data_IF_640212743738
#
_entry.id   IF_640212743738
#
_cell.length_a   1.000
_cell.length_b   1.000
_cell.length_c   1.000
_cell.angle_alpha   90.00
_cell.angle_beta   90.00
_cell.angle_gamma   90.00
#
_symmetry.space_group_name_H-M   'P 1'
#
loop_
_entity.id
_entity.type
_entity.pdbx_description
1 polymer ?
#
# COMPACT_ATOMS: atom_id res chain seq x y z
N UNK A 1 -32.93 46.94 -42.90
CA UNK A 1 -31.75 46.42 -43.20
C UNK A 1 -31.32 45.80 -41.73
N UNK A 2 -31.40 44.56 -41.78
CA UNK A 2 -30.55 43.33 -40.41
C UNK A 2 -30.90 42.27 -41.24
N UNK A 3 -30.31 41.40 -41.79
CA UNK A 3 -30.20 39.82 -42.09
C UNK A 3 -29.67 39.12 -40.83
N UNK A 4 -30.61 38.61 -40.05
CA UNK A 4 -29.88 37.59 -38.90
C UNK A 4 -29.83 36.15 -39.33
N UNK A 5 -28.49 36.19 -39.04
CA UNK A 5 -27.92 34.64 -40.01
C UNK A 5 -28.07 33.86 -39.23
N UNK A 6 -28.88 32.78 -39.13
CA UNK A 6 -28.73 31.67 -38.09
C UNK A 6 -27.77 30.61 -38.83
N UNK A 7 -26.66 30.53 -37.35
CA UNK A 7 -25.61 29.58 -37.74
C UNK A 7 -25.96 28.32 -37.07
N UNK A 8 -26.05 27.44 -37.72
CA UNK A 8 -26.33 25.85 -37.43
C UNK A 8 -25.13 25.23 -37.16
N UNK A 9 -24.83 25.25 -35.61
CA UNK A 9 -23.29 24.52 -34.94
C UNK A 9 -23.61 23.18 -35.06
N UNK A 10 -23.23 22.66 -36.33
CA UNK A 10 -23.08 20.76 -36.33
C UNK A 10 -22.00 20.41 -34.91
N UNK A 11 -22.71 20.09 -33.89
CA UNK A 11 -21.69 19.43 -33.00
C UNK A 11 -21.18 17.85 -33.92
N UNK A 12 -20.34 17.88 -33.85
CA UNK A 12 -19.70 16.27 -34.53
C UNK A 12 -19.27 15.39 -33.01
N UNK A 13 -20.29 14.90 -33.07
CA UNK A 13 -19.58 13.97 -31.89
C UNK A 13 -18.55 12.86 -32.45
N UNK A 14 -17.16 12.87 -32.37
CA UNK A 14 -16.28 11.86 -33.09
C UNK A 14 -17.14 10.71 -31.38
N UNK A 15 -17.45 9.56 -32.52
CA UNK A 15 -17.22 8.27 -31.17
C UNK A 15 -15.54 8.17 -30.93
N UNK A 16 -15.63 8.25 -29.47
CA UNK A 16 -14.46 7.71 -28.96
C UNK A 16 -14.53 6.40 -28.51
N UNK A 17 -13.47 5.75 -29.93
CA UNK A 17 -13.12 4.31 -29.65
C UNK A 17 -11.86 4.22 -28.55
N UNK A 18 -12.47 3.54 -27.97
CA UNK A 18 -11.69 3.19 -26.54
C UNK A 18 -10.63 1.83 -27.20
N UNK A 19 -10.00 2.37 -27.60
CA UNK A 19 -9.15 0.88 -27.92
C UNK A 19 -7.77 0.57 -26.77
N UNK A 20 -7.91 -0.57 -26.04
CA UNK A 20 -7.17 -1.01 -25.15
C UNK A 20 -5.72 -0.04 -25.12
N UNK A 21 -5.17 0.64 -24.18
CA UNK A 21 -3.73 1.17 -24.30
C UNK A 21 -3.03 0.14 -24.10
N UNK A 22 -1.70 -0.05 -24.90
CA UNK A 22 -0.37 -1.20 -24.13
C UNK A 22 0.10 0.13 -23.50
N UNK A 23 0.37 0.22 -22.02
CA UNK A 23 1.48 1.11 -21.69
C UNK A 23 2.37 -0.08 -21.02
N UNK A 24 4.03 0.64 -20.99
CA UNK A 24 5.17 -0.25 -20.36
C UNK A 24 5.07 0.17 -19.41
N UNK A 25 5.19 -0.42 -18.00
CA UNK A 25 5.56 -0.02 -16.20
C UNK A 25 7.27 -0.85 -16.56
N UNK A 26 8.00 0.67 -16.04
CA UNK A 26 9.36 0.49 -15.62
C UNK A 26 9.75 0.11 -14.44
N UNK A 27 10.41 -0.10 -13.73
CA UNK A 27 10.71 -0.75 -12.12
C UNK A 27 12.18 -0.23 -12.27
N UNK A 28 13.13 0.31 -13.25
CA UNK A 28 14.48 0.91 -13.43
C UNK A 28 14.24 2.06 -12.99
N UNK A 29 13.39 2.52 -13.02
CA UNK A 29 13.53 4.24 -12.58
C UNK A 29 12.13 4.74 -11.77
N UNK A 30 11.82 5.97 -10.70
CA UNK A 30 10.95 6.23 -9.92
C UNK A 30 9.83 6.91 -11.07
N UNK A 31 8.34 6.48 -10.70
CA UNK A 31 7.40 6.92 -11.36
C UNK A 31 7.26 8.45 -11.46
N UNK A 32 7.35 8.68 -12.70
CA UNK A 32 7.09 10.65 -13.01
C UNK A 32 5.70 11.33 -13.25
N UNK A 33 5.13 12.33 -12.58
CA UNK A 33 3.67 13.17 -13.25
C UNK A 33 3.91 13.34 -14.51
N UNK A 34 3.05 14.02 -14.81
CA UNK A 34 2.61 14.71 -16.14
C UNK A 34 3.78 15.77 -16.48
N UNK A 35 4.34 16.46 -15.53
CA UNK A 35 5.49 17.60 -15.67
C UNK A 35 7.13 16.59 -16.08
N UNK A 36 7.08 15.31 -16.02
CA UNK A 36 8.39 14.59 -15.72
C UNK A 36 8.85 14.88 -13.89
N UNK A 37 8.13 15.41 -13.40
CA UNK A 37 8.94 15.09 -11.36
C UNK A 37 8.87 13.88 -11.01
N UNK A 38 9.88 13.55 -10.15
CA UNK A 38 9.38 12.16 -9.87
C UNK A 38 8.48 12.56 -8.51
N UNK A 39 7.63 11.64 -8.87
CA UNK A 39 6.11 11.08 -7.82
C UNK A 39 6.69 11.23 -6.22
N UNK A 40 6.51 11.91 -4.90
CA UNK A 40 6.33 11.82 -4.04
C UNK A 40 5.15 10.94 -3.46
N UNK A 41 5.15 9.91 -3.69
CA UNK A 41 4.05 9.58 -3.68
C UNK A 41 4.43 7.20 -3.01
N UNK A 42 3.98 7.31 -1.94
CA UNK A 42 4.68 5.93 -1.10
C UNK A 42 2.95 5.52 -0.52
N UNK A 43 2.99 4.19 0.10
CA UNK A 43 3.09 3.12 1.14
C UNK A 43 1.23 3.18 0.81
N UNK A 44 0.73 3.88 -0.02
CA UNK A 44 -0.87 3.86 -0.28
C UNK A 44 -1.72 3.24 -1.47
N UNK A 45 -2.82 3.25 -1.48
CA UNK A 45 -3.10 2.37 -2.20
C UNK A 45 -3.67 2.92 -3.85
N UNK A 46 -3.37 2.24 -4.90
CA UNK A 46 -3.94 2.43 -6.41
C UNK A 46 -5.13 1.65 -7.05
N UNK A 47 -6.29 2.13 -7.58
CA UNK A 47 -7.32 1.96 -7.80
C UNK A 47 -7.96 2.80 -8.67
N UNK A 48 -8.79 2.17 -9.73
CA UNK A 48 -9.21 2.45 -10.54
C UNK A 48 -11.26 2.16 -10.02
N UNK A 49 -11.90 2.92 -9.50
CA UNK A 49 -13.19 2.78 -8.97
C UNK A 49 -14.51 2.68 -9.62
N UNK A 50 -14.48 2.87 -10.94
CA UNK A 50 -15.17 2.70 -11.87
C UNK A 50 -14.45 2.42 -13.62
N UNK A 51 -14.82 1.45 -14.15
CA UNK A 51 -14.77 0.85 -15.34
C UNK A 51 -14.31 1.91 -16.50
N UNK A 52 -13.04 2.33 -17.18
CA UNK A 52 -12.66 3.15 -18.23
C UNK A 52 -12.64 4.15 -17.27
N UNK A 53 -12.23 4.73 -16.20
CA UNK A 53 -12.03 5.96 -15.43
C UNK A 53 -10.71 5.99 -15.42
N UNK A 54 -10.38 6.82 -14.70
CA UNK A 54 -9.09 7.39 -13.78
C UNK A 54 -8.64 6.43 -12.88
N UNK A 55 -7.57 5.82 -12.91
CA UNK A 55 -7.11 5.47 -11.47
C UNK A 55 -6.25 6.44 -10.75
N UNK A 56 -6.32 6.42 -9.34
CA UNK A 56 -6.65 7.27 -8.30
C UNK A 56 -5.21 6.52 -7.70
N UNK A 57 -4.34 7.35 -6.95
CA UNK A 57 -3.26 6.54 -6.02
C UNK A 57 -3.61 7.68 -4.78
N UNK A 58 -4.06 7.43 -3.27
CA UNK A 58 -3.78 7.91 -2.49
C UNK A 58 -2.71 7.53 -1.68
N UNK A 59 -2.02 8.60 -1.13
CA UNK A 59 -0.70 8.06 -1.09
C UNK A 59 0.18 8.96 -0.19
N UNK A 60 1.05 8.75 1.09
CA UNK A 60 2.24 9.49 1.74
C UNK A 60 3.06 10.02 0.78
N UNK A 61 3.26 11.23 1.35
CA UNK A 61 4.13 11.90 0.68
C UNK A 61 5.13 12.72 1.48
N UNK A 62 5.85 12.36 1.29
CA UNK A 62 7.30 11.72 2.95
C UNK A 62 7.96 13.19 2.98
N UNK A 63 8.26 13.89 1.92
CA UNK A 63 8.91 14.99 1.27
C UNK A 63 9.82 15.13 1.62
N UNK A 64 11.03 16.00 0.77
CA UNK A 64 12.33 15.91 0.25
C UNK A 64 13.54 16.24 1.42
N UNK A 65 13.41 15.39 2.59
CA UNK A 65 14.27 15.31 3.27
C UNK A 65 15.34 14.19 2.93
N UNK A 66 16.41 14.10 3.36
CA UNK A 66 17.70 13.03 3.21
C UNK A 66 17.02 11.53 3.78
N UNK A 67 17.49 10.32 2.85
CA UNK A 67 16.94 9.60 3.90
C UNK A 67 18.12 9.02 4.48
N UNK A 68 17.38 8.19 5.53
CA UNK A 68 17.86 7.58 6.71
C UNK A 68 18.86 6.52 6.20
N UNK A 69 20.34 7.01 6.51
CA UNK A 69 21.65 6.49 6.66
C UNK A 69 21.46 4.89 6.94
N UNK A 70 21.98 4.11 5.62
CA UNK A 70 22.35 2.56 6.24
C UNK A 70 20.97 1.84 6.47
N UNK A 71 20.38 1.59 7.91
CA UNK A 71 19.58 0.37 8.32
C UNK A 71 17.89 0.88 7.94
N UNK A 72 17.51 1.49 7.24
CA UNK A 72 16.06 2.24 7.51
C UNK A 72 15.89 3.17 8.53
N UNK A 73 14.58 2.64 9.43
CA UNK A 73 14.58 3.32 10.61
C UNK A 73 15.15 2.94 11.66
N UNK A 74 15.53 1.24 11.91
CA UNK A 74 16.30 0.92 12.96
C UNK A 74 17.53 1.27 13.37
N UNK A 75 17.47 2.12 12.61
CA UNK A 75 19.23 2.93 13.11
C UNK A 75 19.29 4.66 13.14
N UNK A 76 19.30 5.38 12.95
CA UNK A 76 19.88 7.04 12.53
C UNK A 76 18.27 7.37 12.41
N UNK A 77 17.69 6.78 11.43
CA UNK A 77 16.38 6.94 10.78
C UNK A 77 15.17 7.37 11.89
N UNK A 78 15.01 7.11 12.95
CA UNK A 78 14.13 7.78 14.14
C UNK A 78 14.67 8.96 14.02
N UNK A 79 16.21 8.76 14.25
CA UNK A 79 17.02 9.85 14.67
C UNK A 79 16.77 11.07 13.85
N UNK A 80 17.41 11.33 12.55
CA UNK A 80 17.15 12.49 11.49
C UNK A 80 15.52 12.93 11.31
N UNK A 81 14.07 11.97 11.74
CA UNK A 81 13.37 12.06 11.88
C UNK A 81 12.49 12.18 10.08
N UNK A 82 13.89 11.99 8.67
CA UNK A 82 12.98 12.00 7.99
C UNK A 82 12.07 10.83 7.49
N UNK A 83 11.35 11.14 6.80
CA UNK A 83 9.93 9.91 6.75
C UNK A 83 9.39 9.82 8.11
N UNK A 84 9.74 10.84 9.16
CA UNK A 84 8.76 11.03 10.86
C UNK A 84 8.56 12.08 10.97
N UNK A 85 8.31 12.69 10.22
CA UNK A 85 7.42 13.72 10.45
C UNK A 85 6.25 14.96 10.23
N UNK A 86 5.90 15.30 11.27
CA UNK A 86 4.18 15.21 11.17
C UNK A 86 3.25 16.39 10.54
N UNK A 87 4.06 17.02 9.21
CA UNK A 87 3.56 17.45 8.89
C UNK A 87 3.84 16.86 6.98
N UNK A 88 3.07 15.76 7.06
CA UNK A 88 3.37 15.16 5.87
C UNK A 88 1.99 15.02 5.24
N UNK A 89 1.90 15.06 3.68
CA UNK A 89 0.62 15.15 3.29
C UNK A 89 0.11 13.86 2.94
N UNK A 90 -1.02 13.43 3.56
CA UNK A 90 -1.90 12.46 2.12
C UNK A 90 -2.03 12.61 0.75
N UNK A 91 -1.50 12.41 -0.22
CA UNK A 91 -2.01 13.14 -1.60
C UNK A 91 -2.79 12.23 -1.92
N UNK A 92 -3.31 13.03 -3.25
CA UNK A 92 -4.33 12.25 -4.26
C UNK A 92 -3.48 11.74 -5.64
N UNK A 93 -3.17 11.34 -6.35
CA UNK A 93 -2.85 11.47 -7.81
C UNK A 93 -3.47 11.31 -8.68
N UNK A 94 -4.02 11.22 -9.58
CA UNK A 94 -4.79 10.33 -10.85
C UNK A 94 -4.41 10.08 -11.86
N UNK A 95 -4.41 9.03 -12.78
CA UNK A 95 -4.12 8.72 -14.25
C UNK A 95 -5.23 8.12 -15.21
N UNK A 96 -4.79 8.18 -16.19
CA UNK A 96 -5.69 7.82 -16.82
C UNK A 96 -5.18 5.57 -17.44
N UNK A 97 -4.05 5.91 -17.20
CA UNK A 97 -3.62 4.49 -18.19
C UNK A 97 -2.44 3.82 -17.07
N UNK A 98 -2.08 4.49 -15.82
CA UNK A 98 -0.96 4.11 -15.17
C UNK A 98 0.37 4.17 -15.42
N UNK A 99 0.80 4.77 -16.45
CA UNK A 99 2.22 4.92 -17.09
C UNK A 99 2.85 6.13 -16.41
N UNK A 100 4.22 5.83 -16.59
CA UNK A 100 5.13 7.17 -15.58
C UNK A 100 4.73 8.25 -17.07
N UNK A 101 4.68 9.13 -15.98
CA UNK A 101 4.38 10.19 -16.90
C UNK A 101 3.13 10.71 -17.38
N UNK A 102 2.05 9.90 -16.85
CA UNK A 102 0.55 10.14 -17.01
C UNK A 102 -0.14 10.44 -15.62
N UNK A 103 0.54 10.54 -14.35
CA UNK A 103 0.00 10.83 -13.55
C UNK A 103 -0.19 12.48 -12.89
N UNK A 104 -1.36 13.10 -12.92
CA UNK A 104 -1.69 14.38 -12.32
C UNK A 104 -2.03 14.29 -10.77
N UNK A 105 -1.58 15.93 -10.13
CA UNK A 105 -1.41 15.66 -8.97
C UNK A 105 -2.80 16.15 -8.95
N UNK A 106 -3.80 16.13 -8.01
CA UNK A 106 -5.50 15.98 -7.33
C UNK A 106 -5.44 17.02 -6.35
N UNK A 107 -4.55 16.77 -5.34
CA UNK A 107 -4.70 17.35 -4.09
C UNK A 107 -4.18 16.72 -3.05
N UNK A 108 -4.22 17.44 -1.90
CA UNK A 108 -4.12 17.08 -0.74
C UNK A 108 -5.28 16.06 0.17
N UNK A 109 -5.58 14.85 0.38
CA UNK A 109 -6.86 14.31 0.82
C UNK A 109 -7.47 14.85 1.44
N UNK A 110 -6.73 15.37 3.09
CA UNK A 110 -7.09 15.85 4.30
C UNK A 110 -5.93 16.82 4.34
N UNK A 111 -6.47 18.02 5.00
CA UNK A 111 -5.11 18.78 5.72
C UNK A 111 -4.72 18.48 6.93
N UNK A 112 -3.41 19.24 7.67
CA UNK A 112 -2.97 18.34 8.86
C UNK A 112 -3.44 19.04 9.56
N UNK A 113 -4.64 20.54 9.33
CA UNK A 113 -4.67 21.15 10.65
C UNK A 113 -6.30 20.24 10.89
N UNK A 114 -6.87 19.34 9.94
CA UNK A 114 -7.92 18.76 10.22
C UNK A 114 -8.64 17.20 9.99
N UNK A 115 -7.13 16.48 10.37
CA UNK A 115 -6.42 14.88 11.06
C UNK A 115 -6.05 15.10 12.30
N UNK A 116 -6.07 14.00 12.58
CA UNK A 116 -5.39 13.28 14.54
C UNK A 116 -3.63 14.23 13.99
N UNK A 117 -2.96 14.91 14.86
CA UNK A 117 -1.55 15.13 15.09
C UNK A 117 -1.05 14.14 15.42
N UNK A 118 0.12 13.26 14.28
CA UNK A 118 0.94 12.52 14.33
C UNK A 118 1.40 12.60 13.17
N UNK A 119 2.56 11.64 12.63
CA UNK A 119 2.92 11.13 11.71
C UNK A 119 1.78 10.46 11.16
N UNK A 120 1.39 10.43 9.86
CA UNK A 120 0.31 9.69 8.86
C UNK A 120 1.70 8.61 7.70
N UNK A 121 0.91 7.28 7.46
CA UNK A 121 1.36 6.03 7.12
C UNK A 121 -0.06 5.88 6.16
N UNK A 122 0.44 5.11 5.11
CA UNK A 122 -0.76 4.21 4.49
C UNK A 122 -1.83 3.87 4.17
N UNK A 123 -1.75 5.59 3.69
CA UNK A 123 -3.56 5.75 3.23
C UNK A 123 -4.19 4.74 2.54
N UNK A 124 -5.15 4.18 2.57
CA UNK A 124 -5.71 3.04 2.19
C UNK A 124 -7.49 4.19 1.35
N UNK A 125 -7.61 4.17 0.36
CA UNK A 125 -9.48 4.71 0.10
C UNK A 125 -10.04 3.36 -0.70
N UNK A 126 -10.94 2.96 0.17
CA UNK A 126 -11.75 2.54 -0.42
C UNK A 126 -13.57 2.99 -0.63
N UNK A 127 -14.40 2.06 -1.36
CA UNK A 127 -15.99 2.73 -1.79
C UNK A 127 -16.86 1.85 -1.16
N UNK A 128 -17.46 2.76 -0.01
CA UNK A 128 -18.06 1.73 0.85
C UNK A 128 -19.99 2.01 -0.15
N UNK A 129 -20.18 0.34 -0.54
CA UNK A 129 -21.38 0.51 -1.71
C UNK A 129 -22.46 0.32 -0.64
N UNK A 130 -22.58 0.19 0.69
CA UNK A 130 -23.74 1.08 1.54
C UNK A 130 -23.89 2.22 2.03
N UNK A 131 -23.25 2.87 1.65
CA UNK A 131 -23.11 4.45 1.85
C UNK A 131 -22.59 5.65 0.87
N UNK A 132 -22.66 4.93 -0.29
CA UNK A 132 -22.15 5.39 -1.76
C UNK A 132 -21.22 6.39 -1.25
N UNK A 133 -20.36 6.31 -0.38
CA UNK A 133 -19.20 7.21 -0.15
C UNK A 133 -17.83 6.41 -0.17
N UNK A 134 -16.84 7.07 -0.19
CA UNK A 134 -15.18 7.28 -0.52
C UNK A 134 -14.92 6.94 1.08
N UNK A 135 -14.48 5.77 1.47
CA UNK A 135 -13.69 5.96 2.60
C UNK A 135 -12.30 5.67 3.11
N UNK A 136 -11.22 6.73 3.02
CA UNK A 136 -10.04 7.15 3.33
C UNK A 136 -9.86 6.60 4.59
N UNK A 137 -8.97 5.62 4.64
CA UNK A 137 -8.45 4.91 6.31
C UNK A 137 -6.65 5.05 6.24
N UNK A 138 -6.14 5.51 7.20
CA UNK A 138 -4.72 5.91 7.10
C UNK A 138 -3.94 4.81 8.68
N UNK A 139 -2.75 5.00 8.84
CA UNK A 139 -3.12 4.86 9.95
C UNK A 139 -1.24 5.71 10.81
N UNK A 140 -1.24 6.60 12.27
CA UNK A 140 -0.85 7.53 12.71
C UNK A 140 -0.03 7.00 13.51
N UNK A 141 1.26 7.91 14.06
CA UNK A 141 1.64 7.82 15.66
C UNK A 141 1.73 8.93 16.19
N UNK A 142 2.33 8.64 17.52
CA UNK A 142 2.53 9.94 18.07
C UNK A 142 3.35 9.84 18.80
N UNK A 143 4.55 10.34 19.43
CA UNK A 143 5.87 9.73 20.30
C UNK A 143 5.05 9.71 21.32
N UNK A 144 5.73 8.74 22.38
CA UNK A 144 5.11 8.39 23.21
C UNK A 144 3.62 7.91 23.40
N UNK A 145 2.82 7.97 22.49
CA UNK A 145 1.47 7.60 22.45
C UNK A 145 1.58 6.19 21.86
N UNK A 146 0.10 5.51 21.88
CA UNK A 146 -0.35 4.49 21.37
C UNK A 146 -0.32 5.01 19.61
N UNK A 147 -0.35 4.23 18.84
CA UNK A 147 -0.53 4.82 17.28
C UNK A 147 -1.95 3.98 16.94
N UNK A 148 -2.47 4.46 15.86
CA UNK A 148 -4.28 4.49 15.32
C UNK A 148 -4.64 4.74 14.15
N UNK A 149 -5.57 3.96 13.79
CA UNK A 149 -6.09 4.85 12.69
C UNK A 149 -6.92 5.58 12.65
N UNK A 150 -6.79 6.14 11.72
CA UNK A 150 -8.27 7.33 11.33
C UNK A 150 -9.20 7.12 10.13
N UNK A 151 -10.04 7.63 10.08
CA UNK A 151 -11.56 7.30 8.94
C UNK A 151 -11.83 9.06 8.46
N UNK A 152 -11.68 8.93 7.29
CA UNK A 152 -12.50 10.09 6.69
C UNK A 152 -13.05 9.66 5.27
N UNK A 153 -14.33 10.70 4.72
CA UNK A 153 -14.87 10.31 3.83
C UNK A 153 -14.87 11.51 3.09
N UNK A 154 -15.65 11.14 1.41
CA UNK A 154 -15.64 12.02 0.56
C UNK A 154 -16.85 11.07 -0.24
N UNK A 155 -17.36 12.05 -1.09
CA UNK A 155 -18.36 11.49 -2.54
C UNK A 155 -17.54 11.15 -3.53
N UNK A 156 -16.57 11.76 -3.84
CA UNK A 156 -15.98 11.46 -5.13
C UNK A 156 -14.05 10.78 -4.42
N UNK A 157 -13.56 9.98 -5.49
CA UNK A 157 -11.71 9.85 -5.36
C UNK A 157 -11.69 11.07 -4.53
N UNK A 158 -11.59 11.77 -5.22
CA UNK A 158 -10.74 13.43 -5.09
C UNK A 158 -11.15 14.03 -4.51
N UNK A 159 -12.03 13.64 -2.85
CA UNK A 159 -12.49 14.22 -2.54
C UNK A 159 -13.64 15.89 -2.27
N UNK A 160 -13.69 16.78 -1.75
CA UNK A 160 -12.92 17.25 -0.76
C UNK A 160 -12.87 15.66 0.55
N UNK A 161 -12.01 15.42 1.49
CA UNK A 161 -12.68 14.79 2.75
C UNK A 161 -12.87 15.34 3.61
N UNK A 162 -13.64 14.73 4.74
CA UNK A 162 -14.02 15.32 6.00
C UNK A 162 -13.50 14.02 6.68
N UNK A 163 -13.33 14.36 8.24
CA UNK A 163 -13.00 13.30 9.32
C UNK A 163 -14.07 12.92 10.03
N UNK A 164 -14.21 11.79 9.95
CA UNK A 164 -15.42 10.75 10.84
C UNK A 164 -15.61 10.17 12.10
N UNK A 165 -13.70 9.54 12.15
CA UNK A 165 -12.84 8.90 12.89
C UNK A 165 -11.99 8.91 13.66
N UNK A 166 -11.42 9.89 14.59
CA UNK A 166 -9.73 9.87 14.48
C UNK A 166 -9.22 9.09 15.36
N UNK A 167 -10.26 7.54 15.46
CA UNK A 167 -9.45 6.78 16.41
C UNK A 167 -10.38 5.72 15.73
N UNK A 168 -10.21 4.87 15.10
CA UNK A 168 -11.09 3.52 14.27
C UNK A 168 -10.60 2.37 15.87
N UNK A 169 -11.66 1.69 16.40
CA UNK A 169 -11.38 1.06 17.27
C UNK A 169 -10.96 -0.60 16.29
N UNK A 170 -10.17 -1.26 16.57
CA UNK A 170 -10.03 -2.56 17.06
C UNK A 170 -9.67 -3.02 17.80
N UNK A 171 -10.30 -5.06 18.12
CA UNK A 171 -10.18 -5.47 19.20
C UNK A 171 -9.02 -5.43 19.68
N UNK A 172 -7.81 -5.47 19.10
CA UNK A 172 -6.55 -5.85 19.37
C UNK A 172 -5.84 -4.41 19.97
N UNK A 173 -6.92 -3.24 19.46
CA UNK A 173 -5.94 -2.00 19.40
C UNK A 173 -6.47 -1.10 20.16
N UNK A 174 -7.21 -1.50 21.40
CA UNK A 174 -7.77 -0.28 22.65
C UNK A 174 -7.91 -1.74 24.21
N UNK A 175 -7.13 -1.47 25.10
CA UNK A 175 -7.60 -1.83 26.16
C UNK A 175 -8.00 -3.26 26.72
N UNK A 176 -7.82 -3.79 25.90
CA UNK A 176 -7.75 -5.37 26.18
C UNK A 176 -7.10 -5.87 27.50
N UNK A 177 -7.55 -6.44 28.87
CA UNK A 177 -6.53 -7.06 29.92
C UNK A 177 -5.27 -7.32 28.76
N UNK A 178 -4.38 -6.35 29.34
CA UNK A 178 -2.77 -7.04 30.05
C UNK A 178 -2.81 -8.33 30.77
N UNK A 179 -2.38 -9.30 29.86
CA UNK A 179 -2.24 -10.80 30.67
C UNK A 179 -0.68 -10.41 31.68
N UNK A 180 -0.84 -9.80 32.45
CA UNK A 180 0.27 -9.89 33.72
C UNK A 180 0.57 -11.20 33.94
N UNK A 181 1.75 -11.41 33.87
CA UNK A 181 2.51 -12.64 33.86
C UNK A 181 3.70 -12.39 33.89
N UNK A 182 3.96 -12.02 35.42
CA UNK A 182 5.29 -11.76 35.86
C UNK A 182 6.50 -10.91 35.62
N UNK A 183 6.73 -10.11 36.77
CA UNK A 183 7.66 -9.46 37.48
C UNK A 183 9.42 -9.43 35.96
N UNK A 184 9.42 -8.37 35.53
CA UNK A 184 11.04 -7.78 35.39
C UNK A 184 10.82 -6.91 34.44
N UNK A 185 11.00 -5.31 34.71
CA UNK A 185 11.02 -4.50 33.58
C UNK A 185 9.77 -3.98 33.28
N UNK A 186 9.12 -2.78 33.96
CA UNK A 186 8.44 -1.82 33.80
C UNK A 186 8.85 -0.73 32.65
N UNK A 187 9.40 -1.72 30.94
CA UNK A 187 9.34 -0.60 30.33
C UNK A 187 8.47 -0.53 29.21
N UNK A 188 7.50 0.05 28.86
CA UNK A 188 6.71 0.56 28.28
C UNK A 188 5.78 -0.35 27.02
N UNK A 189 4.28 -0.81 27.81
CA UNK A 189 3.67 -1.66 27.05
C UNK A 189 2.18 -0.38 26.27
N UNK A 190 3.10 -0.02 25.54
CA UNK A 190 2.62 1.09 24.35
C UNK A 190 1.71 0.09 23.37
N UNK A 191 0.29 0.05 23.16
CA UNK A 191 0.05 -0.97 21.91
C UNK A 191 0.18 -0.14 20.63
N UNK A 192 1.15 -1.08 19.94
CA UNK A 192 1.67 -0.40 18.43
C UNK A 192 0.79 -0.84 17.13
N UNK A 193 -0.30 0.02 17.38
CA UNK A 193 -1.01 -0.31 15.44
C UNK A 193 -0.07 -0.11 14.61
N UNK A 194 -0.02 -0.94 13.04
CA UNK A 194 0.63 -0.69 12.68
C UNK A 194 0.39 -0.66 11.31
N UNK A 195 1.16 -1.47 10.30
CA UNK A 195 0.34 -1.40 9.06
C UNK A 195 -1.03 -2.24 8.98
N UNK A 196 -1.82 -1.86 7.99
CA UNK A 196 -2.94 -2.09 7.72
C UNK A 196 -3.41 -2.15 6.36
N UNK A 197 -4.40 -3.10 6.05
CA UNK A 197 -4.85 -2.71 4.27
C UNK A 197 -6.50 -3.56 4.35
N UNK A 198 -7.10 -3.02 3.25
CA UNK A 198 -9.13 -2.84 4.07
C UNK A 198 -9.50 -3.63 2.73
N UNK A 199 -10.29 -4.91 2.74
CA UNK A 199 -11.43 -5.51 1.75
C UNK A 199 -12.51 -5.18 1.56
N UNK A 200 -13.01 -5.12 0.68
CA UNK A 200 -14.64 -4.99 0.77
C UNK A 200 -14.72 -6.01 -0.35
N UNK A 201 -15.79 -6.52 0.48
CA UNK A 201 -16.21 -7.71 -0.39
C UNK A 201 -17.51 -7.27 -1.04
N UNK A 202 -17.89 -8.07 -1.91
CA UNK A 202 -18.69 -8.01 -3.33
C UNK A 202 -20.38 -8.21 -2.78
N UNK A 203 -20.59 -8.59 -1.33
CA UNK A 203 -22.10 -7.96 -0.63
C UNK A 203 -21.59 -7.19 0.42
N UNK A 204 -20.82 -5.45 -0.30
CA UNK A 204 -20.80 -4.57 0.97
C UNK A 204 -19.82 -4.89 2.07
N UNK A 205 -19.43 -6.30 2.72
CA UNK A 205 -18.85 -6.44 3.89
C UNK A 205 -17.24 -5.19 3.49
N UNK A 206 -16.85 -5.04 4.88
CA UNK A 206 -15.61 -4.25 4.92
C UNK A 206 -14.99 -5.40 6.16
N UNK A 207 -13.77 -5.48 5.83
CA UNK A 207 -12.42 -6.67 6.22
C UNK A 207 -11.09 -5.25 6.46
N UNK A 208 -11.04 -5.33 7.51
CA UNK A 208 -9.07 -4.73 7.90
C UNK A 208 -8.63 -5.73 8.41
N UNK A 209 -7.69 -5.81 7.50
CA UNK A 209 -6.75 -6.69 8.23
C UNK A 209 -5.19 -5.28 8.70
N UNK A 210 -4.69 -5.95 9.66
CA UNK A 210 -3.75 -4.73 10.09
C UNK A 210 -2.96 -5.43 11.64
N UNK A 211 -1.29 -4.94 11.53
CA UNK A 211 -0.84 -5.68 12.72
C UNK A 211 -0.83 -4.42 13.88
N UNK A 212 -0.29 -5.72 14.86
CA UNK A 212 -0.16 -4.78 15.95
C UNK A 212 0.75 -5.94 16.87
N UNK A 213 2.05 -4.65 17.56
CA UNK A 213 3.03 -5.67 18.08
C UNK A 213 3.54 -6.73 17.41
N UNK A 214 3.69 -6.18 15.85
CA UNK A 214 4.60 -7.56 14.77
C UNK A 214 3.50 -8.66 14.80
N UNK A 215 2.09 -8.93 15.09
CA UNK A 215 1.22 -9.71 15.04
C UNK A 215 -0.03 -9.35 14.06
N UNK A 216 -0.32 -9.95 12.97
CA UNK A 216 -1.22 -9.73 12.38
C UNK A 216 -2.88 -10.28 12.39
N UNK A 217 -3.73 -9.50 12.10
CA UNK A 217 -5.08 -10.45 12.55
C UNK A 217 -5.93 -9.42 11.37
N UNK A 218 -7.32 -10.50 11.36
CA UNK A 218 -8.44 -9.62 10.34
C UNK A 218 -9.49 -9.41 10.96
N UNK A 219 -10.20 -8.19 11.31
CA UNK A 219 -11.61 -7.84 11.65
C UNK A 219 -12.45 -7.21 10.83
N UNK A 220 -13.47 -7.78 11.08
CA UNK A 220 -14.91 -7.40 10.29
C UNK A 220 -15.15 -5.54 10.93
N UNK A 221 -15.18 -5.03 10.13
CA UNK A 221 -16.27 -3.93 9.72
C UNK A 221 -17.45 -3.68 9.86
N UNK A 222 -17.93 -2.17 11.12
CA UNK A 222 -19.51 -1.86 10.43
C UNK A 222 -19.92 -1.86 9.15
N UNK A 223 -21.10 -1.03 8.67
CA UNK A 223 -21.49 -1.39 7.31
C UNK A 223 -21.02 -0.07 6.98
N UNK A 224 -20.60 1.29 7.98
CA UNK A 224 -20.12 2.26 7.74
C UNK A 224 -18.40 2.33 7.64
N UNK A 225 -18.44 1.21 7.60
CA UNK A 225 -16.66 1.32 7.85
C UNK A 225 -15.47 2.28 8.97
N UNK A 226 -16.83 2.45 9.67
CA UNK A 226 -16.36 3.59 10.58
C UNK A 226 -15.37 3.14 11.95
N UNK A 227 -15.76 1.79 12.20
CA UNK A 227 -15.25 1.13 13.22
C UNK A 227 -15.09 -0.36 13.05
N UNK A 228 -14.37 -0.82 13.77
CA UNK A 228 -14.31 -2.60 14.01
C UNK A 228 -15.26 -2.75 14.79
N UNK A 229 -16.40 -4.41 14.07
CA UNK A 229 -16.81 -5.31 14.72
C UNK A 229 -16.61 -6.33 15.97
N UNK A 230 -15.32 -6.22 15.81
CA UNK A 230 -14.47 -6.85 16.63
C UNK A 230 -14.27 -8.59 16.44
N UNK A 231 -15.17 -8.99 15.02
CA UNK A 231 -15.05 -10.48 14.62
C UNK A 231 -14.05 -10.55 14.16
N UNK A 232 -12.91 -11.36 14.85
CA UNK A 232 -11.94 -11.32 14.07
C UNK A 232 -10.86 -12.73 13.72
N UNK A 233 -9.96 -12.80 12.87
CA UNK A 233 -9.16 -14.23 13.30
C UNK A 233 -7.85 -13.81 13.33
N UNK A 234 -6.53 -14.19 13.92
CA UNK A 234 -5.24 -13.83 14.59
C UNK A 234 -4.84 -14.69 14.01
N UNK A 235 -3.04 -14.31 13.34
CA UNK A 235 -2.41 -15.02 12.74
C UNK A 235 -1.18 -15.75 13.84
N UNK A 236 -0.35 -16.87 13.82
CA UNK A 236 0.62 -17.10 14.40
C UNK A 236 1.64 -16.62 14.11
N UNK A 237 2.34 -16.29 12.88
CA UNK A 237 3.30 -15.45 12.50
C UNK A 237 3.72 -14.21 13.62
N UNK A 238 4.93 -14.39 13.69
CA UNK A 238 5.74 -13.12 14.93
C UNK A 238 6.49 -12.04 13.96
N UNK A 239 6.60 -10.63 13.89
CA UNK A 239 7.41 -10.05 13.50
C UNK A 239 7.02 -9.72 12.07
N UNK A 240 6.30 -9.57 11.67
CA UNK A 240 5.41 -9.32 10.02
C UNK A 240 4.64 -8.15 10.25
N UNK A 241 4.68 -7.53 9.29
CA UNK A 241 3.67 -6.06 8.73
C UNK A 241 3.32 -6.02 7.11
N UNK A 242 3.48 -5.18 7.15
CA UNK A 242 3.00 -4.56 5.19
C UNK A 242 1.73 -5.55 5.09
N UNK A 243 0.40 -5.53 5.78
CA UNK A 243 -0.41 -6.71 4.90
C UNK A 243 -1.30 -6.05 3.51
N UNK A 244 -1.51 -7.01 2.87
CA UNK A 244 -2.74 -7.07 1.32
C UNK A 244 -3.46 -7.48 1.79
N UNK A 245 -4.80 -6.88 1.50
CA UNK A 245 -5.78 -8.09 1.63
C UNK A 245 -6.51 -8.22 0.18
N UNK A 246 -6.67 -9.03 -0.37
CA UNK A 246 -7.25 -9.51 -1.73
C UNK A 246 -8.02 -10.90 -1.90
N UNK A 247 -9.19 -10.80 -2.45
CA UNK A 247 -9.86 -11.77 -2.95
C UNK A 247 -9.79 -12.28 -4.52
N UNK A 248 -9.76 -13.53 -4.93
CA UNK A 248 -9.92 -13.99 -5.97
C UNK A 248 -10.76 -15.10 -6.39
N UNK A 249 -11.51 -15.39 -7.25
CA UNK A 249 -12.53 -16.34 -7.53
C UNK A 249 -12.71 -17.19 -6.16
N UNK A 250 -13.30 -15.95 -5.16
CA UNK A 250 -13.87 -16.97 -3.93
C UNK A 250 -12.72 -17.16 -2.89
N UNK A 251 -11.73 -17.43 -2.73
CA UNK A 251 -10.12 -17.93 -2.44
C UNK A 251 -10.00 -16.10 -2.12
N UNK A 252 -9.73 -15.75 -0.23
CA UNK A 252 -9.01 -14.72 0.28
C UNK A 252 -7.92 -14.95 0.62
N UNK A 253 -7.11 -13.98 0.03
CA UNK A 253 -6.02 -14.17 0.36
C UNK A 253 -5.11 -12.68 1.15
N UNK A 254 -4.13 -13.27 2.36
CA UNK A 254 -3.69 -11.83 2.94
C UNK A 254 -2.24 -12.29 2.91
N UNK A 255 -1.54 -11.22 2.19
CA UNK A 255 0.26 -11.17 1.86
C UNK A 255 0.31 -10.39 3.06
N UNK A 256 1.33 -11.05 3.83
CA UNK A 256 2.29 -9.77 5.02
C UNK A 256 3.95 -10.49 5.00
N UNK A 257 4.59 -9.68 5.38
CA UNK A 257 6.33 -9.94 5.30
C UNK A 257 6.51 -10.05 6.20
N UNK A 258 8.18 -10.22 6.87
CA UNK A 258 8.61 -9.90 7.76
C UNK A 258 9.34 -8.42 7.72
N UNK A 259 8.72 -8.03 9.26
CA UNK A 259 9.07 -6.40 9.71
C UNK A 259 10.58 -6.70 8.28
N UNK A 260 10.30 -4.78 8.22
CA UNK A 260 11.50 -4.32 7.62
C UNK A 260 11.34 -2.21 7.42
N UNK A 261 11.63 -2.15 8.64
CA UNK A 261 11.41 -0.61 8.49
C UNK A 261 12.01 0.46 7.86
N UNK A 262 11.65 0.96 6.57
CA UNK A 262 11.71 1.59 5.39
C UNK A 262 13.48 0.81 5.14
N UNK A 263 14.10 -0.29 5.37
CA UNK A 263 15.01 -1.00 4.71
C UNK A 263 15.05 -1.28 2.96
N UNK A 264 16.42 -0.65 2.62
CA UNK A 264 16.80 -1.45 1.47
C UNK A 264 15.98 -2.81 0.82
N UNK A 265 16.48 -3.71 2.13
CA UNK A 265 16.15 -5.10 1.10
C UNK A 265 14.80 -5.32 0.67
N UNK A 266 13.52 -4.51 1.74
CA UNK A 266 12.38 -4.85 1.37
C UNK A 266 11.86 -5.51 2.52
N UNK A 267 10.84 -6.50 2.03
CA UNK A 267 9.83 -7.17 3.01
C UNK A 267 10.09 -8.38 2.41
N UNK A 268 9.71 -9.76 2.42
CA UNK A 268 9.40 -10.73 2.57
C UNK A 268 7.66 -10.73 1.93
N UNK A 269 7.11 -11.90 1.51
CA UNK A 269 5.77 -12.44 0.89
C UNK A 269 5.13 -13.59 1.27
N UNK A 270 4.72 -13.68 2.56
CA UNK A 270 4.07 -15.21 3.09
C UNK A 270 2.75 -15.10 2.44
N UNK A 271 2.32 -15.78 2.30
CA UNK A 271 0.51 -16.21 1.57
C UNK A 271 -0.36 -16.84 2.53
N UNK A 272 -1.25 -16.43 2.83
CA UNK A 272 -1.95 -16.75 3.59
C UNK A 272 -3.36 -17.20 2.80
N UNK A 273 -4.14 -18.15 3.04
CA UNK A 273 -5.47 -18.31 2.13
C UNK A 273 -6.72 -18.66 2.43
N UNK A 274 -7.48 -18.60 2.83
CA UNK A 274 -8.95 -19.03 3.30
C UNK A 274 -9.90 -18.85 2.37
N UNK A 275 -11.14 -19.32 2.84
CA UNK A 275 -12.69 -19.54 2.07
C UNK A 275 -13.46 -18.40 2.22
N UNK A 276 -13.29 -18.10 3.90
CA UNK A 276 -14.06 -16.98 4.47
C UNK A 276 -12.66 -15.89 5.24
N UNK A 277 -13.07 -14.53 4.64
CA UNK A 277 -12.74 -13.57 5.16
C UNK A 277 -11.56 -13.39 6.48
N UNK A 278 -12.90 -14.45 7.29
CA UNK A 278 -12.33 -14.13 9.00
C UNK A 278 -11.97 -15.80 8.97
N UNK A 279 -11.20 -16.35 7.84
CA UNK A 279 -10.32 -17.61 8.19
C UNK A 279 -11.17 -18.68 8.43
N UNK A 280 -10.70 -19.86 9.01
CA UNK A 280 -9.51 -20.41 9.07
C UNK A 280 -8.31 -19.69 8.01
N UNK A 281 -7.45 -19.23 8.10
CA UNK A 281 -6.28 -19.13 6.86
C UNK A 281 -5.37 -20.25 6.93
N UNK A 282 -4.07 -20.49 5.97
CA UNK A 282 -3.96 -21.42 5.99
C UNK A 282 -2.70 -21.32 5.13
N UNK A 283 -1.19 -20.79 5.55
CA UNK A 283 -0.23 -20.36 5.42
C UNK A 283 0.35 -21.64 3.59
N UNK A 284 0.43 -21.02 2.62
CA UNK A 284 0.65 -21.04 1.38
C UNK A 284 1.85 -22.52 1.41
N UNK A 285 1.78 -23.49 0.45
CA UNK A 285 3.27 -24.17 0.43
C UNK A 285 4.20 -23.08 -0.50
N UNK A 286 5.73 -23.07 -0.55
CA UNK A 286 6.21 -22.52 -1.48
C UNK A 286 7.25 -22.09 -0.68
N UNK A 287 7.44 -21.61 0.84
CA UNK A 287 8.24 -20.38 1.42
C UNK A 287 7.32 -18.94 1.21
N UNK A 288 8.34 -17.97 1.78
CA UNK A 288 8.46 -16.96 1.46
C UNK A 288 8.32 -16.21 0.02
N UNK A 289 7.15 -15.59 -1.13
CA UNK A 289 7.57 -15.67 -2.26
C UNK A 289 8.45 -14.38 -3.10
N UNK A 290 8.84 -13.54 -1.91
CA UNK A 290 9.90 -12.72 -2.37
C UNK A 290 11.43 -13.30 -2.22
N UNK A 291 11.38 -14.25 -1.20
CA UNK A 291 12.66 -13.95 -0.65
C UNK A 291 13.60 -15.33 -1.84
N UNK A 292 14.86 -15.25 -1.78
CA UNK A 292 16.17 -15.98 -2.89
C UNK A 292 16.68 -16.41 -1.67
N UNK A 293 17.86 -17.43 -2.21
CA UNK A 293 19.20 -17.71 -1.71
C UNK A 293 19.61 -16.69 -1.87
N UNK A 294 21.13 -16.51 -1.15
CA UNK A 294 21.75 -15.35 -1.93
C UNK A 294 22.84 -15.43 -2.72
N UNK A 295 22.85 -17.32 -3.20
CA UNK A 295 23.65 -17.36 -4.31
C UNK A 295 22.94 -17.81 -5.42
N UNK A 296 21.61 -17.77 -5.44
CA UNK A 296 20.62 -17.41 -6.53
C UNK A 296 20.46 -15.95 -6.93
N UNK A 297 21.20 -15.03 -5.81
CA UNK A 297 20.54 -13.58 -6.52
C UNK A 297 21.77 -13.17 -7.05
N UNK A 298 21.86 -12.95 -8.83
CA UNK A 298 22.41 -12.76 -9.56
C UNK A 298 22.90 -11.21 -9.30
N UNK A 299 24.09 -10.52 -8.66
CA UNK A 299 24.16 -8.83 -8.92
C UNK A 299 23.90 -8.37 -9.74
N UNK A 300 23.79 -8.69 -11.47
CA UNK A 300 23.37 -7.66 -12.13
C UNK A 300 22.29 -7.64 -12.46
N UNK A 301 21.40 -7.75 -11.80
CA UNK A 301 19.76 -6.50 -12.31
C UNK A 301 19.60 -6.20 -11.10
N UNK A 302 20.74 -5.56 -10.51
CA UNK A 302 20.37 -3.97 -9.53
C UNK A 302 20.71 -2.42 -10.11
N UNK A 303 20.43 -2.24 -11.02
CA UNK A 303 20.62 -1.01 -11.64
C UNK A 303 20.09 0.06 -11.06
N UNK A 304 20.74 0.41 -9.95
CA UNK A 304 20.38 2.29 -9.42
C UNK A 304 21.74 1.94 -9.06
N UNK A 305 22.57 3.09 -9.67
CA UNK A 305 24.26 3.15 -9.73
C UNK A 305 24.03 4.27 -8.56
N UNK A 306 23.65 3.60 -6.87
CA UNK A 306 24.05 5.17 -5.78
C UNK A 306 23.13 4.41 -4.90
N UNK A 307 22.71 3.19 -4.36
CA UNK A 307 22.01 2.92 -3.18
C UNK A 307 22.78 2.82 -1.70
N UNK A 308 22.74 4.18 -1.08
CA UNK A 308 23.63 4.07 0.43
C UNK A 308 22.32 3.12 1.16
N UNK A 309 22.12 2.65 1.05
CA UNK A 309 20.65 1.82 1.85
C UNK A 309 21.95 0.15 2.08
N UNK A 310 21.33 -0.44 3.64
CA UNK A 310 22.31 -1.97 3.66
C UNK A 310 21.36 -2.35 4.29
N UNK A 311 21.37 -3.85 3.76
CA UNK A 311 20.30 -4.52 4.34
C UNK A 311 20.92 -4.77 5.92
N UNK A 312 19.20 -4.36 7.00
CA UNK A 312 18.76 -4.17 7.96
C UNK A 312 19.19 -5.63 8.71
N UNK A 313 20.02 -6.02 9.55
CA UNK A 313 20.20 -7.49 9.82
C UNK A 313 19.12 -7.91 10.59
N UNK A 314 18.97 -9.12 10.41
CA UNK A 314 17.39 -10.42 11.06
C UNK A 314 15.76 -9.01 10.99
N UNK A 315 16.00 -9.02 9.73
CA UNK A 315 14.76 -8.11 9.23
C UNK A 315 14.16 -8.44 7.78
N UNK A 316 13.26 -8.49 7.43
CA UNK A 316 12.86 -8.64 6.09
C UNK A 316 13.08 -10.58 5.24
N UNK A 317 13.45 -10.58 3.94
CA UNK A 317 14.21 -12.00 3.68
C UNK A 317 15.34 -11.92 5.07
N UNK A 318 16.25 -11.61 5.40
CA UNK A 318 17.20 -11.93 6.48
C UNK A 318 16.79 -12.23 7.98
N UNK A 319 15.38 -12.15 8.00
CA UNK A 319 14.52 -12.63 9.07
C UNK A 319 15.63 -14.12 9.70
N UNK A 320 15.82 -14.32 10.85
CA UNK A 320 16.34 -15.30 11.81
C UNK A 320 18.05 -15.58 11.27
N UNK A 321 18.71 -15.16 10.60
CA UNK A 321 19.74 -14.70 10.13
C UNK A 321 19.77 -16.18 9.22
N UNK A 322 18.79 -15.98 8.26
CA UNK A 322 18.20 -17.12 6.88
C UNK A 322 19.44 -16.48 5.85
N UNK A 323 19.96 -17.28 5.01
CA UNK A 323 20.86 -17.12 4.17
C UNK A 323 19.97 -16.46 2.93
N UNK A 324 19.32 -15.63 3.09
CA UNK A 324 18.45 -15.01 1.83
C UNK A 324 18.13 -14.00 1.42
N UNK A 325 17.40 -13.43 0.69
CA UNK A 325 17.86 -11.95 0.10
C UNK A 325 16.07 -11.93 -0.51
N UNK A 326 15.66 -10.40 -0.73
CA UNK A 326 14.03 -10.27 -1.41
C UNK A 326 15.04 -10.12 -2.78
N UNK A 327 14.08 -10.73 -4.01
CA UNK A 327 14.42 -10.41 -5.27
C UNK A 327 14.00 -9.41 -5.75
N UNK A 328 13.03 -8.18 -5.10
CA UNK A 328 12.74 -7.06 -5.68
C UNK A 328 12.90 -6.04 -4.31
N UNK A 329 13.38 -6.52 -3.86
CA UNK A 329 13.85 -4.96 -2.52
C UNK A 329 13.27 -4.16 -2.65
N UNK A 330 11.43 -4.40 -2.39
CA UNK A 330 10.41 -3.94 -1.71
C UNK A 330 9.95 -4.09 -1.03
N UNK A 331 9.09 -3.06 0.11
CA UNK A 331 8.08 -3.90 1.29
C UNK A 331 6.69 -3.62 0.21
N UNK A 332 6.07 -4.34 0.73
CA UNK A 332 4.72 -4.54 -0.25
C UNK A 332 3.69 -3.30 0.41
N UNK A 333 2.75 -2.74 -0.70
CA UNK A 333 1.57 -1.48 -0.11
C UNK A 333 0.33 -2.40 -0.79
N UNK A 334 0.30 -2.70 -1.43
CA UNK A 334 -1.11 -2.71 -2.72
C UNK A 334 -1.63 -3.97 -3.81
N UNK A 335 -1.96 -4.37 -4.05
CA UNK A 335 -2.78 -4.98 -5.27
C UNK A 335 -3.56 -3.96 -5.90
N UNK A 336 -2.62 -3.37 -7.70
CA UNK A 336 -3.43 -2.94 -8.67
C UNK A 336 -4.32 -4.28 -9.01
N UNK A 337 -5.82 -4.04 -9.56
CA UNK A 337 -6.75 -4.22 -10.62
C UNK A 337 -6.45 -4.11 -11.96
N UNK A 338 -6.20 -3.97 -12.82
CA UNK A 338 -6.34 -4.08 -13.74
C UNK A 338 -7.53 -5.17 -15.15
N UNK A 339 -8.35 -4.30 -15.88
CA UNK A 339 -9.19 -5.29 -16.02
C UNK A 339 -9.07 -4.88 -17.49
N UNK A 340 -8.60 -5.54 -18.37
CA UNK A 340 -8.40 -4.94 -19.65
C UNK A 340 -9.80 -5.05 -20.46
N UNK A 341 -10.00 -4.57 -21.30
CA UNK A 341 -10.89 -4.89 -22.92
C UNK A 341 -11.53 -6.33 -22.98
N UNK A 342 -11.11 -7.22 -22.69
CA UNK A 342 -11.56 -8.63 -22.82
C UNK A 342 -12.29 -8.84 -21.48
N UNK A 343 -12.00 -7.94 -20.62
CA UNK A 343 -12.42 -8.36 -19.56
C UNK A 343 -11.40 -9.42 -18.03
N UNK A 344 -10.32 -9.90 -18.73
CA UNK A 344 -9.33 -10.47 -18.17
C UNK A 344 -8.52 -9.20 -17.13
N UNK A 345 -8.42 -9.49 -15.89
CA UNK A 345 -7.87 -9.15 -14.99
C UNK A 345 -6.64 -9.47 -14.19
N UNK A 346 -5.61 -8.46 -14.75
CA UNK A 346 -4.09 -8.25 -14.09
C UNK A 346 -4.35 -8.08 -12.78
N UNK A 347 -3.67 -8.68 -11.92
CA UNK A 347 -3.29 -8.05 -10.23
C UNK A 347 -2.17 -7.80 -10.55
N UNK A 348 -1.73 -6.44 -10.25
CA UNK A 348 -0.03 -5.72 -9.82
C UNK A 348 0.20 -5.99 -8.60
N UNK A 349 1.38 -6.67 -7.83
CA UNK A 349 1.92 -6.48 -6.91
C UNK A 349 2.42 -5.50 -6.68
N UNK A 350 2.18 -4.29 -5.83
CA UNK A 350 3.25 -2.88 -5.77
C UNK A 350 3.68 -3.36 -4.30
N UNK A 351 5.22 -2.12 -4.40
CA UNK A 351 5.64 -2.54 -3.69
C UNK A 351 6.52 -0.88 -3.27
N UNK A 352 7.40 -0.27 -2.10
CA UNK A 352 7.78 0.40 -2.14
C UNK A 352 9.17 0.29 -1.88
N UNK A 353 10.30 0.75 -2.57
CA UNK A 353 11.48 0.35 -2.54
C UNK A 353 12.49 1.54 -1.83
N UNK A 354 12.43 1.36 -0.15
CA UNK A 354 13.13 2.17 0.37
C UNK A 354 14.73 2.54 0.32
N UNK A 355 15.43 3.27 0.69
CA UNK A 355 16.33 4.10 0.38
C UNK A 355 17.09 3.45 -0.63
N UNK A 356 16.54 3.70 -1.54
CA UNK A 356 16.64 3.39 -2.70
C UNK A 356 16.30 4.65 -4.08
N UNK A 357 16.31 6.06 -3.24
CA UNK A 357 16.08 7.06 -3.79
C UNK A 357 17.42 7.34 -4.84
N UNK A 358 17.52 7.88 -6.13
CA UNK A 358 18.33 7.70 -6.90
C UNK A 358 19.15 8.94 -6.39
N UNK A 359 19.02 10.35 -5.74
CA UNK A 359 19.55 11.43 -5.57
C UNK A 359 19.35 11.12 -3.95
N UNK A 360 18.98 10.12 -3.01
CA UNK A 360 18.98 10.12 -1.55
C UNK A 360 18.13 11.54 -0.68
N UNK A 361 17.15 11.59 -1.53
CA UNK A 361 16.14 12.01 -1.59
C UNK A 361 14.88 11.04 -0.81
N UNK A 362 13.78 11.16 0.18
CA UNK A 362 13.53 10.32 0.92
C UNK A 362 12.07 10.68 -0.32
N UNK A 363 11.05 11.36 -0.72
CA UNK A 363 10.67 11.29 -1.85
C UNK A 363 10.43 10.76 -3.39
N UNK A 364 11.64 10.68 -3.53
CA UNK A 364 12.51 10.17 -4.20
C UNK A 364 12.34 8.64 -4.87
N UNK A 365 12.24 7.89 -3.13
CA UNK A 365 11.94 6.56 -3.88
C UNK A 365 11.26 5.77 -4.66
N UNK A 366 11.96 5.00 -5.45
CA UNK A 366 10.86 4.23 -6.47
C UNK A 366 9.83 3.31 -6.29
N UNK A 367 9.17 2.85 -6.84
CA UNK A 367 8.01 2.00 -6.54
C UNK A 367 8.24 0.87 -7.14
N UNK A 368 8.33 -0.50 -7.17
CA UNK A 368 8.13 -1.92 -7.62
C UNK A 368 7.04 -2.47 -7.85
N UNK A 369 6.78 -2.72 -9.16
CA UNK A 369 5.40 -3.09 -9.45
C UNK A 369 5.58 -4.97 -10.84
N UNK A 370 5.12 -5.68 -10.02
CA UNK A 370 4.89 -6.95 -10.86
C UNK A 370 3.66 -7.56 -11.12
N UNK A 371 3.03 -8.05 -12.13
CA UNK A 371 1.76 -8.94 -12.15
C UNK A 371 2.39 -9.92 -11.25
N UNK A 372 1.11 -10.30 -10.22
CA UNK A 372 0.99 -11.96 -9.43
C UNK A 372 0.70 -13.09 -10.88
N UNK A 373 1.24 -13.56 -10.40
CA UNK A 373 1.07 -15.19 -11.56
C UNK A 373 0.26 -16.32 -10.27
N UNK A 374 -0.70 -16.58 -10.92
CA UNK A 374 -1.53 -17.75 -9.98
C UNK A 374 -1.86 -19.06 -10.51
N UNK A 375 -1.50 -20.08 -10.02
CA UNK A 375 -1.76 -21.45 -10.52
C UNK A 375 -3.33 -21.85 -10.37
N UNK A 376 -3.67 -22.74 -11.15
CA UNK A 376 -4.89 -23.59 -11.08
C UNK A 376 -5.47 -23.68 -9.83
N UNK A 377 -4.98 -23.88 -9.31
CA UNK A 377 -4.96 -24.56 -7.68
C UNK A 377 -5.17 -23.67 -7.18
N UNK A 378 -5.14 -22.30 -7.35
CA UNK A 378 -4.77 -20.59 -7.03
C UNK A 378 -4.10 -20.18 -6.03
N UNK A 379 -2.60 -21.28 -6.02
CA UNK A 379 -1.61 -20.33 -5.14
C UNK A 379 -0.93 -19.47 -6.07
N UNK A 380 -0.54 -18.85 -5.70
CA UNK A 380 0.70 -17.49 -6.31
C UNK A 380 1.77 -18.02 -5.78
N UNK A 381 2.68 -17.88 -7.21
CA UNK A 381 4.26 -17.81 -7.74
C UNK A 381 4.81 -16.97 -6.97
N UNK A 382 6.02 -17.44 -7.25
CA UNK A 382 6.78 -16.62 -6.03
C UNK A 382 7.08 -15.33 -7.21
N UNK A 383 7.37 -14.22 -6.57
CA UNK A 383 7.56 -12.62 -7.12
C UNK A 383 8.41 -12.39 -8.18
N UNK A 384 8.34 -11.96 -9.19
CA UNK A 384 9.64 -11.92 -10.24
C UNK A 384 10.07 -10.37 -10.44
N UNK A 385 11.73 -10.54 -10.62
CA UNK A 385 11.86 -9.49 -10.85
C UNK A 385 12.00 -9.15 -12.28
N UNK A 386 11.22 -7.89 -12.88
CA UNK A 386 10.99 -7.73 -14.49
C UNK A 386 11.45 -6.19 -14.15
N UNK A 387 12.44 -5.94 -15.37
CA UNK A 387 12.83 -4.57 -15.23
C UNK A 387 11.74 -3.42 -15.94
N UNK A 388 10.59 -4.54 -16.67
CA UNK A 388 9.51 -3.59 -17.58
C UNK A 388 8.65 -4.74 -18.03
N UNK A 389 7.53 -4.29 -18.47
CA UNK A 389 6.20 -4.96 -18.85
C UNK A 389 5.70 -4.32 -19.15
N UNK A 390 4.86 -5.42 -20.31
CA UNK A 390 3.74 -4.77 -20.79
C UNK A 390 2.23 -5.06 -20.18
N UNK A 391 1.54 -3.85 -20.41
CA UNK A 391 0.31 -3.81 -19.14
C UNK A 391 -0.88 -3.68 -20.48
N UNK A 392 -2.01 -3.97 -20.60
CA UNK A 392 -3.32 -3.89 -21.13
C UNK A 392 -4.30 -3.17 -20.26
N UNK A 393 -4.39 -1.81 -20.46
CA UNK A 393 -5.43 -0.79 -19.80
C UNK A 393 -6.44 -0.50 -20.36
#
# INVERSE_FOLDING_TARGET
MKKIFNSLFYFFLFPLFIHAVQVTINNLRPRLDINGVIMDAHDGSIQQFKKNRLYYMHAMQYGLCEEPPKYGCDGAGMSSKCGFQMNHNITIWSSPNLTSGSWSYVGNAITVADRPAGVVFRPHLVYNPNTKLYVLIWNYMRWNLPSLYAVAIAETPSGPFRLVNPSLNVSRGGGGKVYIIVFIHLINLFNFLGDFDILVNDDGTGYIVYSQNYYMSVEQLTPDFYYSTGKSYMFEEYFVEAPIFMKKNNIYYILFGWCCCYCMQGSGVLVHRANNPLGPYTLQAGGDLACVTKSDYSLTKVHLTSINGLPTPNQGCEYHNINTTSIVRSQQNYIIKVTNSTGYTTYLWTGDRWQQAPDGIKGHEPQFWTPLNFYENGTIGKIQWLDEFILNV
#
